data_IF_816515165350
#
_entry.id   IF_816515165350
#
_cell.length_a   1.000
_cell.length_b   1.000
_cell.length_c   1.000
_cell.angle_alpha   90.00
_cell.angle_beta   90.00
_cell.angle_gamma   90.00
#
_symmetry.space_group_name_H-M   'P 1'
#
loop_
_entity.id
_entity.type
_entity.pdbx_description
1 polymer ?
#
# COMPACT_ATOMS: atom_id res chain seq x y z
N UNK A 1 13.70 35.60 3.72
CA UNK A 1 14.31 34.53 3.02
C UNK A 1 14.42 33.43 3.54
N UNK A 2 12.88 32.99 4.52
CA UNK A 2 13.24 31.90 6.03
C UNK A 2 11.89 31.13 5.46
N UNK A 3 12.03 30.43 4.10
CA UNK A 3 11.11 29.29 3.60
C UNK A 3 11.12 27.96 3.37
N UNK A 4 12.75 28.11 2.91
CA UNK A 4 12.99 26.73 2.50
C UNK A 4 13.58 25.62 3.58
N UNK A 5 13.93 26.17 4.98
CA UNK A 5 14.91 25.28 5.49
C UNK A 5 14.01 23.92 6.46
N UNK A 6 12.79 24.16 6.23
CA UNK A 6 11.87 23.23 6.90
C UNK A 6 10.91 22.04 5.96
N UNK A 7 11.42 21.71 4.80
CA UNK A 7 10.67 21.34 3.82
C UNK A 7 11.27 19.35 3.66
N UNK A 8 12.63 19.08 4.43
CA UNK A 8 13.28 18.09 3.95
C UNK A 8 13.72 17.30 5.09
N UNK A 9 13.20 17.88 6.61
CA UNK A 9 13.44 16.99 7.29
C UNK A 9 12.98 15.97 8.13
N UNK A 10 11.97 15.31 6.96
CA UNK A 10 11.43 14.28 7.67
C UNK A 10 11.34 12.93 6.53
N UNK A 11 12.22 12.39 6.30
CA UNK A 11 12.74 11.48 5.15
C UNK A 11 11.79 10.28 6.14
N UNK A 12 10.20 9.86 5.34
CA UNK A 12 9.57 8.80 6.24
C UNK A 12 10.54 7.42 6.46
N UNK A 13 9.90 6.80 7.60
CA UNK A 13 10.49 5.81 7.34
C UNK A 13 10.25 4.23 6.48
N UNK A 14 9.26 4.64 5.60
CA UNK A 14 8.94 4.11 4.25
C UNK A 14 10.17 4.18 3.03
N UNK A 15 10.69 6.06 3.44
CA UNK A 15 11.85 6.11 2.44
C UNK A 15 12.97 5.41 2.61
N UNK A 16 13.37 5.11 4.16
CA UNK A 16 14.20 4.87 5.22
C UNK A 16 14.30 3.07 4.81
N UNK A 17 13.16 2.73 4.32
CA UNK A 17 13.05 1.32 4.08
C UNK A 17 13.24 0.76 2.67
N UNK A 18 12.99 1.84 1.75
CA UNK A 18 13.11 1.54 0.24
C UNK A 18 14.55 2.22 0.10
N UNK A 19 15.73 2.60 0.89
CA UNK A 19 17.04 2.33 0.85
C UNK A 19 18.07 1.25 1.54
N UNK A 20 17.28 0.58 2.13
CA UNK A 20 17.55 -0.77 2.71
C UNK A 20 16.99 -2.05 1.55
N UNK A 21 16.18 -1.87 0.84
CA UNK A 21 15.83 -2.98 -0.21
C UNK A 21 16.59 -2.61 -1.11
N UNK A 22 17.08 -1.51 -1.51
CA UNK A 22 17.48 -1.22 -3.21
C UNK A 22 18.77 -1.49 -2.40
N UNK A 23 19.70 -1.71 -1.28
CA UNK A 23 21.10 -1.86 -0.78
C UNK A 23 21.04 -3.22 -0.92
N UNK A 24 20.10 -3.97 -0.21
CA UNK A 24 19.59 -5.42 0.05
C UNK A 24 19.42 -6.45 -2.01
N UNK A 25 19.00 -5.34 -2.90
CA UNK A 25 18.92 -6.41 -4.35
C UNK A 25 19.94 -5.77 -4.58
N UNK A 26 21.03 -5.38 -4.66
CA UNK A 26 22.27 -4.76 -5.12
C UNK A 26 23.34 -6.10 -4.45
N UNK A 27 23.08 -6.76 -3.13
CA UNK A 27 23.58 -7.69 -2.28
C UNK A 27 24.98 -7.09 -1.65
N UNK A 28 24.83 -5.66 -1.20
CA UNK A 28 25.69 -4.45 -0.64
C UNK A 28 25.54 -4.94 0.92
N UNK A 29 26.88 -5.06 1.95
CA UNK A 29 26.75 -4.81 3.04
C UNK A 29 26.54 -3.71 3.84
N UNK A 30 26.03 -3.15 4.80
CA UNK A 30 25.97 -1.83 5.28
C UNK A 30 27.01 -1.34 5.78
N UNK A 31 28.77 -1.89 5.58
CA UNK A 31 29.63 -1.72 5.96
C UNK A 31 30.79 -1.33 4.49
N UNK A 32 30.40 -1.83 3.74
CA UNK A 32 31.01 -1.52 1.96
C UNK A 32 30.16 -0.41 1.84
N UNK A 33 29.01 -0.08 1.75
CA UNK A 33 28.29 0.82 1.29
C UNK A 33 28.71 1.95 2.19
N UNK A 34 29.04 2.25 3.58
CA UNK A 34 29.41 3.06 4.30
C UNK A 34 31.00 3.71 3.75
N UNK A 35 31.49 2.67 3.71
CA UNK A 35 33.21 2.81 3.45
C UNK A 35 32.97 3.50 1.91
N UNK A 36 32.25 3.19 0.72
CA UNK A 36 31.89 3.82 -0.86
C UNK A 36 31.45 5.54 -0.45
N UNK A 37 30.88 5.63 0.56
CA UNK A 37 29.78 7.02 0.64
C UNK A 37 31.15 7.72 1.66
N UNK A 38 31.66 7.07 2.56
CA UNK A 38 32.67 7.76 3.52
C UNK A 38 31.77 8.34 4.76
N UNK A 39 30.97 7.29 5.24
CA UNK A 39 30.41 7.35 6.42
C UNK A 39 30.58 6.37 7.24
N UNK A 40 29.58 6.32 8.79
CA UNK A 40 29.69 5.36 9.69
C UNK A 40 29.17 4.25 8.88
N UNK A 41 29.22 3.26 9.14
CA UNK A 41 28.10 2.27 9.11
C UNK A 41 26.65 1.80 10.24
N UNK A 42 26.85 2.28 11.48
CA UNK A 42 26.10 2.51 12.65
C UNK A 42 25.29 3.56 11.99
N UNK A 43 25.79 4.97 11.16
CA UNK A 43 25.10 6.46 10.99
C UNK A 43 23.95 5.63 9.70
N UNK A 44 24.57 4.73 8.79
CA UNK A 44 23.56 3.79 7.77
C UNK A 44 22.27 2.59 8.90
N UNK A 45 23.13 2.03 9.65
CA UNK A 45 21.96 1.29 10.35
C UNK A 45 20.89 1.84 11.19
N UNK A 46 20.98 3.05 11.48
CA UNK A 46 20.17 4.53 11.75
C UNK A 46 18.77 5.22 11.02
N UNK A 47 19.94 5.03 9.58
CA UNK A 47 18.76 5.72 9.16
C UNK A 47 17.97 4.77 8.11
N UNK A 48 18.49 3.50 8.25
CA UNK A 48 17.55 2.45 7.82
C UNK A 48 16.40 2.01 8.25
N UNK A 49 17.01 1.92 9.77
CA UNK A 49 15.99 2.13 11.18
C UNK A 49 14.53 2.98 11.38
N UNK A 50 14.78 4.22 9.85
CA UNK A 50 13.99 5.21 10.03
C UNK A 50 14.28 6.40 10.78
N UNK A 51 15.88 6.34 11.50
CA UNK A 51 15.96 7.64 12.09
C UNK A 51 17.12 8.72 11.43
N UNK A 52 16.43 9.57 10.36
CA UNK A 52 16.74 10.20 9.51
C UNK A 52 17.66 11.49 9.58
N UNK A 53 17.50 11.66 10.78
CA UNK A 53 18.37 12.95 11.68
C UNK A 53 20.27 12.88 11.67
N UNK A 54 20.39 11.29 11.69
CA UNK A 54 22.04 10.65 11.94
C UNK A 54 22.40 10.92 10.61
N UNK A 55 22.02 10.96 9.34
CA UNK A 55 22.55 11.30 8.05
C UNK A 55 22.46 12.60 7.51
N UNK A 56 23.78 13.21 7.40
CA UNK A 56 23.24 14.47 6.49
C UNK A 56 22.95 14.70 5.00
N UNK A 57 22.30 15.64 4.61
CA UNK A 57 21.66 15.50 3.37
C UNK A 57 22.16 15.42 2.07
N UNK A 58 23.91 15.42 2.14
CA UNK A 58 24.92 15.40 1.44
C UNK A 58 25.39 13.83 1.38
N UNK A 59 24.82 12.76 2.65
CA UNK A 59 25.07 11.80 2.42
C UNK A 59 24.29 10.87 1.84
N UNK A 60 23.03 11.17 2.29
CA UNK A 60 21.38 11.01 1.43
C UNK A 60 21.57 10.96 0.03
N UNK A 61 22.14 12.43 -0.43
CA UNK A 61 22.17 12.18 -2.22
C UNK A 61 23.23 11.60 -2.46
N UNK A 62 24.21 11.11 -1.87
CA UNK A 62 25.46 10.52 -2.31
C UNK A 62 24.87 9.17 -2.54
N UNK A 63 24.32 8.53 -1.33
CA UNK A 63 23.18 6.72 -0.83
C UNK A 63 22.65 6.92 -2.06
N UNK A 64 22.13 8.00 -2.40
CA UNK A 64 20.45 7.99 -3.68
C UNK A 64 21.23 7.94 -4.84
N UNK A 65 22.00 8.39 -5.05
CA UNK A 65 22.88 8.41 -6.73
C UNK A 65 23.68 6.86 -6.75
N UNK A 66 24.03 6.19 -5.05
CA UNK A 66 24.89 4.97 -5.42
C UNK A 66 23.98 4.12 -5.45
N UNK A 67 22.42 4.00 -5.24
CA UNK A 67 21.57 2.99 -4.85
C UNK A 67 20.83 3.27 -6.64
N UNK A 68 21.05 4.47 -7.27
CA UNK A 68 19.68 4.59 -8.42
C UNK A 68 18.40 4.88 -7.69
N UNK A 69 18.12 5.50 -6.60
CA UNK A 69 16.79 6.11 -6.04
C UNK A 69 17.11 7.53 -6.45
N UNK A 70 15.75 7.54 -6.68
CA UNK A 70 15.50 8.96 -7.20
C UNK A 70 14.61 9.90 -6.28
N UNK A 71 15.04 10.32 -4.83
CA UNK A 71 14.85 10.71 -4.34
C UNK A 71 13.16 11.73 -3.97
N UNK A 72 13.83 12.24 -5.37
CA UNK A 72 12.48 13.14 -5.91
C UNK A 72 10.93 12.36 -6.49
N UNK A 73 11.36 11.34 -6.99
CA UNK A 73 10.30 10.44 -7.53
C UNK A 73 9.63 9.38 -6.13
N UNK A 74 10.41 9.07 -5.17
CA UNK A 74 10.16 8.66 -3.87
C UNK A 74 9.46 9.77 -3.25
N UNK A 75 9.67 10.58 -3.01
CA UNK A 75 8.79 11.59 -1.92
C UNK A 75 7.77 12.30 -3.18
N UNK A 76 7.74 12.47 -4.76
CA UNK A 76 6.31 12.59 -5.19
C UNK A 76 5.92 11.19 -5.40
N UNK A 77 5.77 9.94 -5.26
CA UNK A 77 5.25 8.84 -4.81
C UNK A 77 4.76 9.22 -3.31
N UNK A 78 5.48 9.83 -1.89
CA UNK A 78 4.99 9.95 -1.09
C UNK A 78 3.99 11.22 -0.84
N UNK A 79 3.94 12.13 -2.19
CA UNK A 79 3.02 13.16 -1.41
C UNK A 79 2.20 13.13 -2.67
N UNK A 80 2.34 11.91 -3.34
CA UNK A 80 0.99 11.22 -4.21
C UNK A 80 0.11 10.21 -3.20
N UNK A 81 1.02 9.82 -2.74
CA UNK A 81 0.48 8.50 -1.82
C UNK A 81 -0.21 9.57 -0.39
N UNK A 82 0.52 10.83 -0.63
CA UNK A 82 -0.58 11.80 0.44
C UNK A 82 -1.23 12.58 -0.05
N UNK A 83 -1.72 12.90 -0.96
CA UNK A 83 -3.09 13.32 -1.54
C UNK A 83 -3.97 12.05 -1.16
N UNK A 84 -5.13 12.53 -0.33
CA UNK A 84 -6.33 11.72 -0.89
C UNK A 84 -6.41 11.92 -1.96
N UNK A 85 -6.42 11.10 -2.58
CA UNK A 85 -7.44 9.78 -3.17
C UNK A 85 -8.79 10.14 -2.50
N UNK A 86 -9.54 11.07 -2.80
CA UNK A 86 -11.02 11.55 -2.10
C UNK A 86 -11.41 9.93 -1.25
N UNK A 87 -11.19 10.12 -0.09
CA UNK A 87 -11.86 9.13 1.17
C UNK A 87 -12.98 8.57 0.83
N UNK A 88 -12.51 7.66 -0.44
CA UNK A 88 -13.14 6.40 -1.03
C UNK A 88 -13.45 6.02 -0.33
N UNK A 89 -14.26 5.78 0.55
CA UNK A 89 -14.62 4.46 1.90
C UNK A 89 -14.76 3.34 1.44
N UNK A 90 -13.81 2.68 1.57
CA UNK A 90 -13.30 1.69 0.92
C UNK A 90 -14.83 0.19 0.37
N UNK A 91 -15.36 0.12 -0.38
CA UNK A 91 -16.63 0.26 -1.05
C UNK A 91 -16.40 -1.44 -0.78
N UNK A 92 -17.24 -2.49 -0.14
CA UNK A 92 -16.93 -3.87 -0.37
C UNK A 92 -18.58 -4.65 -0.32
N UNK A 93 -18.62 -5.26 -0.28
CA UNK A 93 -19.41 -6.76 -0.04
C UNK A 93 -19.21 -7.80 1.37
N UNK A 94 -20.19 -8.15 1.82
CA UNK A 94 -20.40 -9.18 3.02
C UNK A 94 -20.21 -10.49 1.91
N UNK A 95 -19.01 -11.51 2.37
CA UNK A 95 -19.01 -12.39 2.00
C UNK A 95 -20.39 -13.92 2.07
N UNK A 96 -20.85 -13.33 3.25
CA UNK A 96 -21.78 -14.53 4.10
C UNK A 96 -23.09 -14.30 3.33
N UNK A 97 -23.28 -15.35 3.04
CA UNK A 97 -24.56 -15.73 2.31
C UNK A 97 -26.09 -15.88 3.11
N UNK A 98 -25.60 -16.07 4.14
CA UNK A 98 -26.80 -16.20 5.01
C UNK A 98 -27.27 -14.66 5.86
N UNK A 99 -26.19 -13.40 5.42
CA UNK A 99 -26.38 -12.10 5.80
C UNK A 99 -27.40 -11.47 5.50
N UNK A 100 -28.48 -10.77 6.14
CA UNK A 100 -29.19 -9.95 5.33
C UNK A 100 -29.23 -9.43 3.99
N UNK A 101 -27.72 -8.54 4.15
CA UNK A 101 -27.43 -7.53 3.03
C UNK A 101 -27.28 -7.80 1.94
N UNK A 102 -27.54 -9.56 1.30
CA UNK A 102 -27.30 -9.85 0.73
C UNK A 102 -28.74 -10.64 -0.27
N UNK A 103 -29.34 -10.18 -1.37
CA UNK A 103 -30.63 -11.08 -2.01
C UNK A 103 -29.94 -12.07 -2.38
N UNK A 104 -30.49 -13.49 -1.92
CA UNK A 104 -30.56 -14.50 -2.63
C UNK A 104 -31.59 -14.52 -4.14
N UNK A 105 -31.85 -14.71 -5.03
CA UNK A 105 -32.38 -15.56 -5.70
C UNK A 105 -32.25 -16.88 -6.54
N UNK A 106 -32.76 -17.72 -7.33
CA UNK A 106 -32.68 -19.03 -8.15
C UNK A 106 -32.91 -18.59 -9.14
N UNK A 107 -32.04 -19.26 -9.86
CA UNK A 107 -32.02 -19.15 -11.37
C UNK A 107 -31.57 -20.45 -12.63
N UNK A 108 -32.39 -21.03 -13.22
CA UNK A 108 -32.41 -22.88 -12.86
C UNK A 108 -32.11 -23.85 -11.84
N UNK A 109 -32.80 -23.49 -10.68
CA UNK A 109 -32.42 -24.36 -9.44
C UNK A 109 -30.64 -24.49 -9.32
N UNK A 110 -30.16 -23.19 -9.44
CA UNK A 110 -29.15 -22.53 -8.87
C UNK A 110 -29.19 -21.19 -8.34
N UNK A 111 -28.42 -21.32 -6.59
CA UNK A 111 -28.65 -20.11 -5.91
C UNK A 111 -27.95 -18.84 -6.19
N UNK A 112 -28.17 -17.84 -6.44
CA UNK A 112 -27.17 -16.54 -7.21
C UNK A 112 -27.47 -15.66 -5.58
N UNK A 113 -26.70 -14.59 -5.31
CA UNK A 113 -26.79 -13.66 -4.28
C UNK A 113 -26.49 -12.54 -4.72
N UNK A 114 -27.15 -11.48 -4.93
CA UNK A 114 -26.99 -10.14 -5.53
C UNK A 114 -26.06 -9.38 -4.34
N UNK A 115 -25.22 -8.97 -4.22
CA UNK A 115 -23.89 -8.18 -3.48
C UNK A 115 -24.67 -6.83 -3.50
N UNK A 116 -24.48 -6.39 -1.71
CA UNK A 116 -25.04 -5.14 -1.84
C UNK A 116 -23.48 -4.04 -1.35
N UNK A 117 -23.06 -3.04 -2.06
CA UNK A 117 -21.86 -2.23 -2.09
C UNK A 117 -22.13 -1.45 -0.38
N UNK A 118 -21.24 -2.13 0.78
CA UNK A 118 -21.58 -0.81 1.67
C UNK A 118 -20.19 -0.74 1.86
N UNK A 119 -19.84 0.47 2.54
CA UNK A 119 -18.65 1.47 2.86
C UNK A 119 -18.12 0.77 4.12
N UNK A 120 -17.06 1.02 4.02
CA UNK A 120 -16.34 1.00 5.38
C UNK A 120 -15.16 -0.93 5.32
N UNK A 121 -14.96 -1.05 6.66
CA UNK A 121 -14.18 -2.79 6.93
C UNK A 121 -14.97 -3.93 7.08
N UNK A 122 -15.67 -3.07 7.96
CA UNK A 122 -17.14 -4.03 8.51
C UNK A 122 -18.41 -3.86 8.07
N UNK A 123 -19.53 -5.29 7.95
CA UNK A 123 -20.12 -5.44 7.28
C UNK A 123 -21.32 -4.87 8.42
N UNK A 124 -22.18 -3.53 8.01
CA UNK A 124 -23.25 -3.23 8.52
C UNK A 124 -24.63 -3.60 9.47
N UNK A 125 -24.33 -5.26 8.86
CA UNK A 125 -25.30 -6.09 9.49
C UNK A 125 -24.55 -6.90 10.55
N UNK A 126 -23.97 -8.09 9.80
CA UNK A 126 -23.42 -9.27 10.45
C UNK A 126 -22.07 -8.59 11.33
N UNK A 127 -21.30 -8.13 11.04
CA UNK A 127 -19.97 -7.16 11.19
C UNK A 127 -18.44 -8.24 10.41
N UNK A 128 -19.05 -8.91 9.73
CA UNK A 128 -18.32 -9.64 8.66
C UNK A 128 -17.16 -8.55 8.19
N UNK A 129 -16.29 -9.18 7.55
CA UNK A 129 -15.07 -8.38 6.97
C UNK A 129 -15.24 -8.13 5.50
N UNK A 130 -15.63 -6.80 5.28
CA UNK A 130 -15.88 -6.60 3.50
C UNK A 130 -14.97 -6.73 2.45
N UNK A 131 -15.61 -7.56 1.76
CA UNK A 131 -14.74 -8.03 0.52
C UNK A 131 -14.70 -7.03 -0.82
N UNK A 132 -13.47 -6.80 -1.12
CA UNK A 132 -13.13 -5.39 -2.28
C UNK A 132 -13.34 -6.00 -3.54
N UNK A 133 -13.00 -6.78 -3.93
CA UNK A 133 -12.63 -7.51 -5.25
C UNK A 133 -12.85 -8.82 -5.27
N UNK A 134 -13.12 -9.43 -6.52
CA UNK A 134 -13.95 -10.53 -7.41
C UNK A 134 -12.24 -11.90 -6.46
N UNK A 135 -13.25 -12.80 -5.97
CA UNK A 135 -12.46 -13.84 -5.20
C UNK A 135 -11.95 -14.80 -5.77
N UNK A 136 -12.33 -14.66 -7.36
CA UNK A 136 -12.25 -15.77 -8.01
C UNK A 136 -10.79 -15.19 -9.08
N UNK A 137 -10.39 -14.42 -9.10
CA UNK A 137 -10.30 -13.49 -10.28
C UNK A 137 -9.11 -12.15 -9.67
N UNK A 138 -9.85 -11.51 -8.62
CA UNK A 138 -9.41 -10.26 -8.16
C UNK A 138 -9.81 -8.99 -8.69
N UNK A 139 -10.33 -8.97 -9.67
CA UNK A 139 -11.53 -7.86 -10.42
C UNK A 139 -11.91 -6.91 -9.43
N UNK A 140 -11.88 -5.40 -10.00
CA UNK A 140 -12.87 -4.48 -9.09
C UNK A 140 -14.55 -5.13 -9.40
N UNK A 141 -15.12 -5.15 -8.10
CA UNK A 141 -16.52 -4.73 -7.81
C UNK A 141 -17.28 -4.15 -8.64
N UNK A 142 -18.39 -5.03 -9.40
CA UNK A 142 -19.83 -4.86 -9.82
C UNK A 142 -20.81 -4.71 -9.87
N UNK A 143 -21.95 -3.89 -9.77
CA UNK A 143 -23.16 -4.71 -9.35
C UNK A 143 -23.55 -6.12 -9.56
N UNK A 144 -24.48 -6.91 -9.01
CA UNK A 144 -24.83 -8.00 -9.30
C UNK A 144 -24.54 -9.04 -8.31
N UNK A 145 -24.42 -10.48 -8.86
CA UNK A 145 -24.00 -11.51 -8.11
C UNK A 145 -22.86 -12.00 -8.80
N UNK A 146 -22.52 -11.95 -9.77
CA UNK A 146 -21.13 -12.46 -10.62
C UNK A 146 -20.53 -11.53 -11.16
N UNK A 147 -19.29 -11.53 -11.30
CA UNK A 147 -18.03 -10.99 -11.53
C UNK A 147 -18.04 -10.75 -12.96
N UNK A 148 -18.20 -9.93 -13.55
CA UNK A 148 -18.08 -9.11 -15.00
C UNK A 148 -17.09 -10.15 -15.98
N UNK A 149 -16.00 -10.10 -15.27
CA UNK A 149 -14.49 -10.17 -15.97
C UNK A 149 -14.23 -11.86 -15.85
N UNK A 150 -14.36 -12.58 -14.99
CA UNK A 150 -14.24 -13.81 -14.72
C UNK A 150 -15.73 -14.73 -14.70
N UNK A 151 -17.30 -14.11 -14.50
CA UNK A 151 -18.36 -14.66 -14.63
C UNK A 151 -18.15 -16.12 -13.27
N UNK A 152 -17.63 -15.62 -11.88
CA UNK A 152 -18.00 -16.52 -11.10
C UNK A 152 -18.45 -15.56 -10.13
N UNK A 153 -19.41 -16.31 -9.60
CA UNK A 153 -20.38 -15.81 -8.08
C UNK A 153 -19.20 -15.61 -7.42
N UNK A 154 -20.49 -13.82 -6.47
CA UNK A 154 -19.49 -13.50 -5.75
C UNK A 154 -19.28 -14.14 -4.37
N UNK A 155 -20.55 -14.38 -4.29
CA UNK A 155 -21.04 -15.56 -2.99
C UNK A 155 -20.65 -16.88 -3.20
N UNK A 156 -19.96 -17.59 -2.51
CA UNK A 156 -20.40 -19.26 -2.66
C UNK A 156 -20.65 -19.51 -1.11
N UNK A 157 -22.30 -20.27 -1.19
CA UNK A 157 -23.02 -21.22 -1.01
C UNK A 157 -22.61 -22.41 -2.43
#
# INVERSE_FOLDING_TARGET
MRRWRDQMQNVSKTICQAFKDARRALRLSQSVLAKEIGCHQEAISMFECGNSTKLSEEYVSKLAKRLGIDLKKLQDEEENAGKPADASVSVGYCPDCECPSNSGYTVRDRAFYRITLQKGIYCAHCGEVLEKCCPSCGAVLNEGACCTMCGASYIAC
#
